data_IF_539496594028
#
_entry.id   IF_539496594028
#
_cell.length_a   1.000
_cell.length_b   1.000
_cell.length_c   1.000
_cell.angle_alpha   90.00
_cell.angle_beta   90.00
_cell.angle_gamma   90.00
#
_symmetry.space_group_name_H-M   'P 1'
#
loop_
_entity.id
_entity.type
_entity.pdbx_description
1 polymer ?
#
# COMPACT_ATOMS: atom_id res chain seq x y z
N UNK A 1 -14.74 -23.63 11.57
CA UNK A 1 -13.77 -23.72 12.16
C UNK A 1 -12.93 -23.16 13.04
N UNK A 2 -13.08 -22.26 13.74
CA UNK A 2 -12.00 -21.02 14.23
C UNK A 2 -10.59 -21.68 14.48
N UNK A 3 -9.32 -21.45 13.37
CA UNK A 3 -8.57 -21.50 13.67
C UNK A 3 -7.67 -20.78 14.66
N UNK A 4 -7.47 -21.34 16.10
CA UNK A 4 -7.39 -20.44 17.07
C UNK A 4 -6.00 -19.32 16.15
N UNK A 5 -6.06 -18.25 16.16
CA UNK A 5 -5.32 -16.84 16.27
C UNK A 5 -3.95 -16.98 17.21
N UNK A 6 -2.87 -18.01 17.15
CA UNK A 6 -1.72 -17.52 18.23
C UNK A 6 -0.60 -16.66 17.85
N UNK A 7 -0.40 -15.56 17.74
CA UNK A 7 0.58 -14.69 17.33
C UNK A 7 2.07 -15.19 17.72
N UNK A 8 2.67 -14.97 16.92
CA UNK A 8 4.14 -14.93 17.52
C UNK A 8 4.47 -13.83 18.38
N UNK A 9 5.56 -13.65 18.68
CA UNK A 9 6.05 -13.03 19.78
C UNK A 9 6.73 -11.09 18.98
N UNK A 10 7.02 -11.40 17.43
CA UNK A 10 6.89 -10.25 16.56
C UNK A 10 5.54 -10.12 16.07
N UNK A 11 4.76 -10.62 15.92
CA UNK A 11 3.14 -9.93 15.63
C UNK A 11 2.49 -9.37 16.53
N UNK A 12 2.55 -9.81 17.99
CA UNK A 12 2.44 -9.01 19.25
C UNK A 12 3.09 -8.09 19.03
N UNK A 13 4.60 -7.91 19.04
CA UNK A 13 5.02 -6.53 19.13
C UNK A 13 4.11 -5.39 18.36
N UNK A 14 4.55 -6.22 17.16
CA UNK A 14 4.15 -5.29 15.45
C UNK A 14 2.56 -4.63 16.02
N UNK A 15 1.39 -5.86 16.63
CA UNK A 15 0.18 -5.60 16.87
C UNK A 15 -0.01 -4.91 17.89
N UNK A 16 0.76 -4.37 18.71
CA UNK A 16 1.25 -3.36 20.45
C UNK A 16 1.48 -2.01 19.45
N UNK A 17 2.48 -1.75 18.68
CA UNK A 17 3.14 -0.66 17.68
C UNK A 17 1.65 0.25 16.88
N UNK A 18 0.98 -0.88 16.48
CA UNK A 18 0.14 -0.37 15.47
C UNK A 18 -0.94 0.39 16.39
N UNK A 19 -1.22 -0.14 17.68
CA UNK A 19 -2.52 0.20 18.74
C UNK A 19 -1.47 1.47 19.02
N UNK A 20 -0.56 1.87 19.54
CA UNK A 20 0.22 3.41 20.05
C UNK A 20 -0.20 3.94 19.10
N UNK A 21 0.30 3.59 17.10
CA UNK A 21 0.35 4.46 16.29
C UNK A 21 -1.43 4.47 15.97
N UNK A 22 -1.80 3.97 16.42
CA UNK A 22 -3.54 4.29 15.88
C UNK A 22 -3.93 5.11 17.27
N UNK A 23 -3.33 5.52 18.84
CA UNK A 23 -3.78 6.12 19.48
C UNK A 23 -3.22 7.41 19.36
N UNK A 24 -1.71 7.43 18.87
CA UNK A 24 -1.18 8.70 18.63
C UNK A 24 -2.07 9.60 17.70
N UNK A 25 -2.70 9.20 16.78
CA UNK A 25 -3.86 9.87 15.71
C UNK A 25 -2.11 10.06 14.38
N UNK A 26 -3.15 10.78 13.02
CA UNK A 26 -2.34 10.68 11.78
C UNK A 26 -1.43 11.59 11.64
N UNK A 27 -0.81 12.54 13.03
CA UNK A 27 0.13 13.32 13.35
C UNK A 27 -0.31 14.22 12.20
N UNK A 28 0.79 15.29 12.48
CA UNK A 28 0.50 17.01 11.22
C UNK A 28 1.59 16.95 9.54
N UNK A 29 2.07 15.69 9.66
CA UNK A 29 3.10 15.87 8.84
C UNK A 29 2.43 15.36 7.35
N UNK A 30 2.06 16.71 6.68
CA UNK A 30 2.00 16.40 5.24
C UNK A 30 3.06 16.85 4.47
N UNK A 31 3.76 15.50 4.12
CA UNK A 31 4.60 15.94 2.44
C UNK A 31 4.02 16.43 1.21
N UNK A 32 4.39 17.33 0.33
CA UNK A 32 4.29 17.32 -0.96
C UNK A 32 4.20 15.99 -1.45
N UNK A 33 3.32 15.83 -2.27
CA UNK A 33 3.23 14.91 -3.21
C UNK A 33 3.56 15.08 -4.64
N UNK A 34 4.45 14.21 -5.02
CA UNK A 34 5.33 14.03 -6.22
C UNK A 34 4.08 14.03 -7.81
N UNK A 35 3.92 15.40 -8.00
CA UNK A 35 3.54 15.66 -9.21
C UNK A 35 3.89 15.06 -10.84
N UNK A 36 2.83 14.98 -11.47
CA UNK A 36 3.26 14.36 -12.75
C UNK A 36 4.38 15.59 -13.54
N UNK A 37 5.49 14.87 -14.38
CA UNK A 37 6.18 15.56 -15.34
C UNK A 37 7.64 16.03 -14.17
N UNK A 38 7.36 14.95 -12.67
CA UNK A 38 8.61 15.28 -11.68
C UNK A 38 9.29 14.10 -12.59
N UNK A 39 10.81 13.54 -12.31
CA UNK A 39 11.35 12.54 -11.88
C UNK A 39 11.15 11.92 -10.79
N UNK A 40 10.79 10.47 -10.70
CA UNK A 40 10.70 9.25 -9.58
C UNK A 40 11.76 9.59 -8.79
N UNK A 41 11.77 9.19 -7.98
CA UNK A 41 12.63 8.86 -6.78
C UNK A 41 13.51 7.24 -7.39
N UNK A 42 14.36 6.78 -6.99
CA UNK A 42 15.10 5.78 -7.84
C UNK A 42 16.05 4.98 -6.08
N UNK A 43 15.02 4.27 -5.46
CA UNK A 43 15.79 3.81 -4.42
C UNK A 43 15.55 2.22 -4.76
N UNK A 44 16.44 1.81 -3.41
CA UNK A 44 16.92 0.78 -3.53
C UNK A 44 15.53 -0.12 -2.58
N UNK A 45 15.00 -1.06 -2.71
CA UNK A 45 14.08 -1.78 -1.49
C UNK A 45 14.03 -3.41 -1.88
N UNK A 46 14.15 -3.64 -0.84
CA UNK A 46 13.64 -5.77 -0.72
C UNK A 46 12.63 -5.84 -1.45
N UNK A 47 12.50 -7.08 -2.24
CA UNK A 47 11.26 -7.42 -2.91
C UNK A 47 10.53 -8.93 -1.85
N UNK A 48 9.40 -9.26 -1.99
CA UNK A 48 8.94 -10.54 -1.38
C UNK A 48 9.78 -11.79 -1.38
N UNK A 49 10.71 -11.77 -2.50
CA UNK A 49 11.73 -13.09 -1.99
C UNK A 49 13.14 -12.92 -1.55
N UNK A 50 13.37 -11.20 -0.42
CA UNK A 50 14.30 -10.55 0.21
C UNK A 50 15.39 -10.49 -0.76
N UNK A 51 15.59 -10.36 -1.71
CA UNK A 51 16.15 -9.57 -2.66
C UNK A 51 16.20 -8.21 -3.08
N UNK A 52 17.46 -7.74 -3.23
CA UNK A 52 17.57 -6.27 -3.60
C UNK A 52 16.87 -5.64 -4.40
N UNK A 53 16.35 -5.03 -5.04
CA UNK A 53 15.50 -4.03 -6.35
C UNK A 53 15.87 -3.08 -6.15
N UNK A 54 16.23 -1.90 -7.33
CA UNK A 54 16.31 -0.95 -7.79
C UNK A 54 15.27 -0.14 -8.08
N UNK A 55 14.35 0.70 -8.02
CA UNK A 55 12.90 0.97 -8.48
C UNK A 55 12.98 1.44 -9.98
N UNK A 56 14.31 2.01 -10.42
CA UNK A 56 14.21 1.94 -11.88
C UNK A 56 14.56 0.84 -12.92
N UNK A 57 14.86 -0.09 -11.95
CA UNK A 57 14.74 -1.48 -12.70
C UNK A 57 13.57 -2.32 -13.10
N UNK A 58 12.15 -1.29 -12.73
CA UNK A 58 10.83 -1.79 -13.30
C UNK A 58 10.24 -0.46 -14.26
N UNK A 59 11.26 0.29 -14.06
CA UNK A 59 10.60 1.37 -15.92
C UNK A 59 12.01 0.84 -16.63
N UNK A 60 12.56 0.11 -17.12
CA UNK A 60 13.53 0.24 -17.62
C UNK A 60 13.47 -0.34 -18.85
N UNK A 61 12.33 -1.05 -18.87
CA UNK A 61 11.96 -1.98 -19.95
C UNK A 61 10.43 -1.67 -20.70
N UNK A 62 9.66 -0.43 -20.16
CA UNK A 62 8.67 0.23 -20.27
C UNK A 62 8.26 0.83 -18.86
N UNK A 63 6.66 1.48 -19.31
CA UNK A 63 5.97 2.04 -17.94
C UNK A 63 6.01 1.40 -16.83
N UNK A 64 6.20 1.58 -15.31
CA UNK A 64 5.80 1.04 -14.51
C UNK A 64 4.52 1.90 -13.71
N UNK A 65 3.70 0.92 -13.47
CA UNK A 65 2.65 1.60 -12.47
C UNK A 65 3.07 0.91 -10.96
N UNK A 66 3.78 1.96 -10.03
CA UNK A 66 4.43 1.54 -9.01
C UNK A 66 2.91 2.21 -8.17
N UNK A 67 2.38 1.28 -7.35
CA UNK A 67 0.76 1.10 -6.57
C UNK A 67 1.34 1.24 -4.96
N UNK A 68 1.25 2.14 -4.16
CA UNK A 68 1.62 1.95 -2.67
C UNK A 68 0.37 1.71 -2.33
N UNK A 69 0.85 0.85 -1.15
CA UNK A 69 -0.27 0.28 -0.54
C UNK A 69 -0.28 0.59 1.09
N UNK A 70 -1.57 0.47 1.61
CA UNK A 70 -1.81 0.68 3.09
C UNK A 70 -0.90 0.02 3.87
N UNK A 71 -1.58 -1.25 4.10
CA UNK A 71 -0.86 -2.22 5.22
C UNK A 71 -1.24 -3.55 4.50
N UNK A 72 -0.94 -4.36 4.93
CA UNK A 72 -1.08 -5.74 4.37
C UNK A 72 -2.86 -6.37 5.24
N UNK A 73 -3.38 -5.94 6.49
CA UNK A 73 -4.04 -6.15 7.31
C UNK A 73 -5.32 -5.38 6.61
N UNK A 74 -5.06 -4.36 6.34
CA UNK A 74 -6.23 -3.56 5.52
C UNK A 74 -6.96 -4.02 4.51
N UNK A 75 -8.60 -3.75 5.05
CA UNK A 75 -9.80 -4.24 3.54
C UNK A 75 -10.07 -3.94 2.80
N UNK A 76 -9.06 -2.42 2.16
CA UNK A 76 -8.98 -2.07 1.04
C UNK A 76 -8.03 -2.85 0.13
N UNK A 77 -6.80 -2.98 0.54
CA UNK A 77 -5.85 -3.93 0.11
C UNK A 77 -6.44 -5.17 -0.02
N UNK A 78 -7.41 -5.75 0.01
CA UNK A 78 -7.84 -7.23 -0.16
C UNK A 78 -9.10 -6.56 -1.70
N UNK A 79 -9.49 -5.84 -1.51
CA UNK A 79 -10.66 -4.75 -2.55
C UNK A 79 -9.33 -4.69 -3.08
N UNK A 80 -7.97 -4.11 -3.57
CA UNK A 80 -7.11 -3.27 -4.58
C UNK A 80 -6.21 -4.79 -4.85
N UNK A 81 -6.26 -5.87 -4.11
CA UNK A 81 -5.74 -6.81 -4.98
C UNK A 81 -6.68 -7.86 -5.89
N UNK A 82 -7.64 -8.16 -5.21
CA UNK A 82 -9.04 -8.50 -6.44
C UNK A 82 -8.85 -8.33 -7.89
N UNK A 83 -9.07 -6.61 -7.50
CA UNK A 83 -9.13 -5.98 -9.10
C UNK A 83 -7.69 -5.61 -9.49
N UNK A 84 -6.33 -5.36 -9.08
CA UNK A 84 -5.37 -5.90 -9.48
C UNK A 84 -5.26 -7.22 -9.96
N UNK A 85 -5.83 -7.77 -9.80
CA UNK A 85 -5.57 -9.52 -10.53
C UNK A 85 -6.45 -9.41 -11.50
N UNK A 86 -7.81 -8.80 -11.97
CA UNK A 86 -8.33 -8.50 -12.94
C UNK A 86 -7.96 -7.81 -13.53
N UNK A 87 -7.13 -6.86 -13.54
CA UNK A 87 -6.60 -5.45 -13.74
C UNK A 87 -5.47 -6.06 -14.84
N UNK A 88 -4.80 -6.64 -14.47
CA UNK A 88 -3.33 -6.86 -14.62
C UNK A 88 -3.04 -7.63 -15.85
N UNK A 89 -3.75 -8.72 -16.81
CA UNK A 89 -3.26 -8.63 -18.10
C UNK A 89 -3.46 -7.44 -18.49
N UNK A 90 -4.49 -6.95 -18.96
CA UNK A 90 -4.72 -5.19 -19.59
C UNK A 90 -3.58 -4.57 -19.02
N UNK A 91 -2.84 -4.03 -18.01
CA UNK A 91 -1.64 -3.85 -17.97
C UNK A 91 -0.42 -4.32 -18.33
N UNK A 92 -0.30 -5.79 -18.31
CA UNK A 92 1.02 -6.18 -19.09
C UNK A 92 0.70 -6.09 -20.46
N UNK A 93 -0.69 -6.25 -21.05
CA UNK A 93 -0.89 -5.85 -22.80
C UNK A 93 -0.52 -4.45 -23.02
N UNK A 94 -0.85 -3.75 -22.39
CA UNK A 94 -0.42 -1.99 -22.79
C UNK A 94 0.79 -1.56 -22.45
N UNK A 95 2.15 -2.96 -22.01
CA UNK A 95 3.02 -2.23 -21.52
C UNK A 95 3.73 -1.95 -20.44
N UNK A 96 2.63 -1.81 -19.39
CA UNK A 96 2.99 -1.13 -17.94
C UNK A 96 3.11 -2.86 -17.08
N UNK A 97 4.46 -2.61 -16.56
CA UNK A 97 4.76 -3.23 -14.94
C UNK A 97 4.46 -2.99 -13.96
N UNK A 98 3.25 -3.50 -13.36
CA UNK A 98 2.85 -3.21 -12.06
C UNK A 98 2.86 -3.77 -11.33
N UNK A 99 4.01 -2.89 -10.22
CA UNK A 99 4.86 -2.97 -8.39
C UNK A 99 4.07 -2.57 -7.56
N UNK A 100 4.17 -3.60 -6.31
CA UNK A 100 3.05 -3.05 -4.96
C UNK A 100 4.57 -2.72 -4.53
N UNK A 101 4.46 -1.95 -3.44
CA UNK A 101 5.03 -1.10 -2.51
C UNK A 101 4.59 -1.20 -1.42
N UNK A 102 5.04 -2.13 -0.29
CA UNK A 102 4.12 -2.13 0.76
C UNK A 102 4.86 -2.21 2.15
N UNK A 103 4.20 -1.65 3.41
CA UNK A 103 5.09 -1.43 4.48
C UNK A 103 5.95 -2.42 5.42
N UNK A 104 5.51 -3.94 5.05
CA UNK A 104 5.52 -5.08 5.88
C UNK A 104 7.29 -5.52 5.15
N UNK A 105 7.40 -6.52 5.67
CA UNK A 105 9.26 -7.14 5.73
C UNK A 105 8.76 -8.30 4.26
N UNK A 106 9.58 -9.29 4.02
CA UNK A 106 9.66 -9.77 2.64
C UNK A 106 8.63 -10.63 3.36
N UNK A 107 8.81 -11.37 4.22
CA UNK A 107 7.73 -12.78 4.68
C UNK A 107 6.77 -12.79 4.83
N UNK A 108 6.29 -11.47 5.14
CA UNK A 108 5.03 -11.22 4.96
C UNK A 108 4.37 -10.45 3.78
N UNK A 109 5.12 -10.13 2.76
CA UNK A 109 4.72 -9.73 1.94
C UNK A 109 4.81 -10.93 0.80
N UNK A 110 5.38 -11.76 1.18
CA UNK A 110 5.72 -13.11 0.48
C UNK A 110 4.37 -14.12 0.70
N UNK A 111 4.19 -14.11 1.88
CA UNK A 111 2.74 -15.18 2.61
C UNK A 111 1.71 -14.07 2.08
N UNK A 112 1.20 -12.93 1.87
CA UNK A 112 0.36 -11.76 1.38
C UNK A 112 -0.01 -12.60 -0.37
N UNK A 113 1.22 -12.17 -1.19
CA UNK A 113 1.17 -12.36 -2.43
C UNK A 113 0.69 -13.87 -2.82
N UNK A 114 1.36 -15.09 -1.99
CA UNK A 114 0.89 -16.22 -1.91
C UNK A 114 -0.69 -16.02 -1.79
N UNK A 115 -1.25 -16.40 -0.52
CA UNK A 115 -2.27 -16.00 -0.04
C UNK A 115 -3.75 -15.37 -1.05
N UNK A 116 -2.91 -14.16 -1.84
CA UNK A 116 -4.30 -13.33 -2.75
C UNK A 116 -3.70 -13.91 -4.24
N UNK A 117 -3.12 -14.47 -4.74
CA UNK A 117 -2.21 -15.04 -5.70
C UNK A 117 -2.24 -13.78 -6.68
N UNK A 118 -1.49 -12.52 -5.82
CA UNK A 118 -0.69 -11.61 -6.59
C UNK A 118 0.45 -12.07 -7.66
N UNK A 119 0.44 -11.41 -8.99
CA UNK A 119 1.09 -11.72 -9.76
C UNK A 119 2.16 -11.17 -10.32
N UNK A 120 1.91 -9.36 -9.89
CA UNK A 120 3.09 -8.46 -9.69
C UNK A 120 4.16 -8.93 -8.92
N UNK A 121 5.18 -8.05 -8.75
CA UNK A 121 6.57 -8.25 -7.51
C UNK A 121 5.82 -7.12 -6.62
N UNK A 122 6.05 -7.34 -5.22
CA UNK A 122 5.77 -6.89 -3.93
C UNK A 122 7.32 -6.01 -3.37
N UNK A 123 7.35 -4.71 -3.19
CA UNK A 123 8.21 -4.39 -2.60
C UNK A 123 7.88 -4.21 -0.93
N UNK A 124 9.44 -4.30 -0.07
CA UNK A 124 8.59 -3.92 1.04
C UNK A 124 9.59 -2.64 1.28
N UNK A 125 8.94 -1.24 2.44
CA UNK A 125 9.01 -0.30 2.60
C UNK A 125 8.81 0.07 4.25
N UNK A 126 9.61 -1.00 4.85
CA UNK A 126 9.55 -0.94 6.38
C UNK A 126 9.62 0.39 6.73
N UNK A 127 10.54 1.33 6.65
CA UNK A 127 11.02 2.11 6.89
C UNK A 127 10.46 3.84 6.33
N UNK A 128 9.58 3.56 5.75
CA UNK A 128 8.74 4.39 4.84
C UNK A 128 9.59 5.05 3.90
N UNK A 129 10.85 4.82 3.73
CA UNK A 129 11.85 5.59 2.86
C UNK A 129 11.13 5.66 1.34
N UNK A 130 10.23 5.39 0.48
CA UNK A 130 9.44 5.58 -0.57
C UNK A 130 8.76 6.08 -0.54
N UNK A 131 7.79 5.99 0.55
CA UNK A 131 6.47 6.33 0.63
C UNK A 131 6.81 8.13 0.66
N UNK A 132 8.27 8.18 1.45
CA UNK A 132 8.57 9.67 1.97
C UNK A 132 8.93 10.28 0.88
N UNK A 133 9.91 9.81 0.14
CA UNK A 133 10.45 9.92 -0.96
C UNK A 133 9.13 10.25 -2.59
N UNK A 134 8.06 9.74 -1.99
CA UNK A 134 7.03 10.08 -3.56
C UNK A 134 5.99 10.89 -2.92
N UNK A 135 6.46 11.39 -1.35
CA UNK A 135 5.79 12.58 -0.95
C UNK A 135 4.19 11.71 -0.32
N UNK A 136 4.09 10.88 -0.30
CA UNK A 136 2.91 10.22 0.56
C UNK A 136 3.04 10.03 2.09
N UNK A 137 1.58 10.84 2.47
CA UNK A 137 1.43 11.16 4.05
C UNK A 137 0.85 10.81 4.61
N UNK A 138 0.34 10.66 5.88
CA UNK A 138 -0.70 10.09 6.52
C UNK A 138 -1.55 10.92 6.12
N UNK A 139 -3.27 9.72 6.62
CA UNK A 139 -4.43 10.37 5.76
C UNK A 139 -4.74 11.51 6.88
N UNK A 140 -5.93 11.94 7.10
CA UNK A 140 -6.66 12.54 8.41
C UNK A 140 -7.37 11.38 8.66
N UNK A 141 -8.11 11.95 10.00
CA UNK A 141 -9.04 10.77 10.30
C UNK A 141 -10.55 10.91 9.62
N UNK A 142 -10.95 11.63 9.15
CA UNK A 142 -12.01 11.65 8.08
C UNK A 142 -11.67 11.13 6.95
N UNK A 143 -10.45 10.98 6.58
CA UNK A 143 -10.16 9.63 5.14
C UNK A 143 -10.05 9.05 5.21
N UNK A 144 -9.39 7.99 6.48
CA UNK A 144 -9.63 6.63 7.13
C UNK A 144 -10.98 6.37 7.71
N UNK A 145 -11.48 7.17 8.20
CA UNK A 145 -13.00 6.62 8.86
C UNK A 145 -14.10 7.03 7.33
N UNK A 146 -13.91 7.73 6.40
CA UNK A 146 -14.66 7.84 5.54
C UNK A 146 -16.38 7.06 5.65
N UNK A 147 -16.05 6.05 5.55
CA UNK A 147 -17.49 5.06 5.42
C UNK A 147 -17.21 4.30 6.71
N UNK A 148 -17.10 4.70 7.78
CA UNK A 148 -17.00 3.96 9.07
C UNK A 148 -18.17 4.62 10.43
N UNK A 149 -19.14 3.69 10.70
CA UNK A 149 -20.09 3.67 11.42
C UNK A 149 -19.41 5.04 12.73
N UNK A 150 -20.95 5.80 12.77
CA UNK A 150 -20.16 7.76 13.66
C UNK A 150 -20.16 7.14 14.96
N UNK A 151 -19.77 6.12 15.49
CA UNK A 151 -19.34 5.77 17.06
C UNK A 151 -17.98 5.34 16.94
N UNK A 152 -17.54 5.47 15.62
CA UNK A 152 -15.88 4.65 15.26
C UNK A 152 -15.23 6.05 14.38
N UNK A 153 -16.01 7.16 14.88
CA UNK A 153 -15.13 8.42 14.07
C UNK A 153 -14.11 8.86 15.03
N UNK A 154 -13.43 8.21 16.55
CA UNK A 154 -12.53 8.25 17.14
C UNK A 154 -11.93 7.61 17.07
N UNK A 155 -9.97 8.09 17.23
CA UNK A 155 -9.08 6.66 17.28
C UNK A 155 -8.57 6.45 18.58
N UNK A 156 -9.81 6.08 19.75
CA UNK A 156 -9.89 5.73 21.18
C UNK A 156 -8.89 4.35 20.55
N UNK A 157 -8.44 4.24 22.06
CA UNK A 157 -7.70 2.49 22.47
C UNK A 157 -9.01 1.32 22.43
N UNK A 158 -10.21 2.02 22.73
CA UNK A 158 -11.09 1.06 22.90
C UNK A 158 -11.75 1.11 21.25
N UNK A 159 -11.58 1.51 20.42
CA UNK A 159 -11.69 0.87 18.71
C UNK A 159 -10.88 0.70 18.51
N UNK A 160 -9.43 0.87 19.00
CA UNK A 160 -8.53 -0.09 18.18
C UNK A 160 -8.64 -1.36 18.42
N UNK A 161 -8.89 -1.73 19.80
CA UNK A 161 -8.55 -2.86 20.10
C UNK A 161 -9.93 -3.87 19.63
N UNK A 162 -10.64 -3.26 19.11
CA UNK A 162 -12.08 -3.66 18.53
C UNK A 162 -11.68 -3.87 17.09
N UNK A 163 -10.99 -3.07 16.82
CA UNK A 163 -10.36 -3.49 15.04
C UNK A 163 -9.14 -4.40 14.81
N UNK A 164 -8.59 -4.93 15.74
CA UNK A 164 -7.56 -5.38 16.28
C UNK A 164 -8.37 -7.10 16.19
N UNK A 165 -9.05 -6.95 17.40
CA UNK A 165 -9.83 -8.22 17.53
C UNK A 165 -10.44 -8.88 16.45
N UNK A 166 -11.66 -8.02 15.93
CA UNK A 166 -11.96 -8.45 14.86
C UNK A 166 -11.20 -8.45 13.32
N UNK A 167 -9.97 -8.71 13.21
CA UNK A 167 -8.88 -8.85 12.23
C UNK A 167 -8.10 -9.78 12.90
N UNK A 168 -8.09 -10.38 14.22
CA UNK A 168 -7.64 -11.31 14.41
C UNK A 168 -8.17 -12.74 13.85
N UNK A 169 -9.78 -12.44 14.38
CA UNK A 169 -10.76 -13.02 13.96
C UNK A 169 -11.17 -14.14 12.76
N UNK A 170 -10.15 -13.40 11.35
CA UNK A 170 -10.07 -13.78 10.17
C UNK A 170 -9.40 -13.85 9.74
N UNK A 171 -7.68 -14.16 10.93
CA UNK A 171 -6.51 -14.52 10.91
C UNK A 171 -5.56 -13.22 9.60
N UNK A 172 -5.67 -12.23 10.01
CA UNK A 172 -5.02 -10.57 9.58
C UNK A 172 -4.50 -9.75 10.90
N UNK A 173 -4.04 -9.94 11.02
CA UNK A 173 -3.33 -8.87 12.84
C UNK A 173 -3.24 -7.16 11.75
N UNK A 174 -3.55 -6.90 12.58
CA UNK A 174 -3.26 -5.14 12.39
C UNK A 174 -1.80 -4.87 12.66
N UNK A 175 -0.97 -4.80 11.63
CA UNK A 175 0.36 -4.31 12.00
C UNK A 175 0.84 -3.24 10.76
N UNK A 176 1.72 -2.41 11.17
CA UNK A 176 2.55 -1.13 10.41
C UNK A 176 1.24 0.04 10.91
N UNK A 177 1.96 1.35 10.04
CA UNK A 177 1.10 2.27 10.15
C UNK A 177 -0.33 2.29 10.04
N UNK A 178 -1.25 3.04 10.66
CA UNK A 178 -3.02 2.56 10.20
C UNK A 178 -3.09 3.76 9.15
N UNK A 179 -1.91 5.04 9.27
CA UNK A 179 -2.63 6.70 9.06
C UNK A 179 -1.94 6.54 7.62
N UNK A 180 -1.24 5.73 7.10
CA UNK A 180 -0.18 6.33 5.44
C UNK A 180 -1.11 5.95 4.77
N UNK A 181 -1.20 6.74 3.77
CA UNK A 181 -1.98 6.65 2.58
C UNK A 181 -1.69 6.35 1.61
N UNK A 182 -2.60 5.70 0.51
CA UNK A 182 -1.86 4.72 -0.43
C UNK A 182 -1.51 5.99 -1.60
N UNK A 183 -1.10 5.57 -2.25
CA UNK A 183 -1.27 5.96 -3.62
C UNK A 183 -0.33 5.55 -5.05
N UNK A 184 -0.78 5.69 -6.16
CA UNK A 184 -0.11 4.96 -7.43
C UNK A 184 0.13 6.03 -8.35
N UNK A 185 1.65 5.85 -8.80
CA UNK A 185 2.20 6.54 -9.75
C UNK A 185 2.46 5.79 -11.03
N UNK A 186 2.03 6.21 -12.02
CA UNK A 186 2.99 5.89 -13.62
C UNK A 186 3.93 6.30 -14.04
N UNK A 187 5.04 5.51 -13.96
CA UNK A 187 6.58 6.09 -14.05
C UNK A 187 6.78 5.39 -15.94
N UNK A 188 6.85 6.67 -16.69
CA UNK A 188 7.39 6.31 -18.01
C UNK A 188 9.12 5.53 -17.74
N UNK A 189 9.50 5.07 -19.20
CA UNK A 189 11.05 4.45 -19.01
C UNK A 189 11.97 5.56 -19.52
N UNK A 190 11.55 6.81 -18.82
CA UNK A 190 12.60 7.62 -19.06
C UNK A 190 12.67 8.48 -17.34
N UNK A 191 11.93 7.48 -16.43
CA UNK A 191 11.77 7.66 -14.92
C UNK A 191 11.50 8.74 -14.64
N UNK A 192 10.00 9.35 -15.53
CA UNK A 192 9.44 10.89 -15.33
C UNK A 192 8.03 10.20 -15.16
N UNK A 193 7.58 10.41 -13.67
CA UNK A 193 5.87 10.35 -13.47
C UNK A 193 5.14 11.16 -14.41
N UNK A 194 3.99 10.10 -14.69
CA UNK A 194 3.16 10.12 -15.75
C UNK A 194 1.63 10.86 -15.38
N UNK A 195 1.51 9.51 -14.38
CA UNK A 195 0.31 9.92 -13.13
C UNK A 195 1.03 9.93 -12.01
N UNK A 196 -0.03 10.79 -11.53
CA UNK A 196 0.07 10.78 -10.24
C UNK A 196 -0.87 10.59 -9.09
N UNK A 197 -1.52 9.77 -8.70
CA UNK A 197 -3.01 10.01 -7.55
C UNK A 197 -2.90 9.44 -6.53
N UNK A 198 -3.39 9.98 -6.10
CA UNK A 198 -3.50 9.71 -4.14
C UNK A 198 -5.33 9.59 -4.08
N UNK A 199 -5.21 8.69 -3.01
CA UNK A 199 -6.72 8.21 -2.78
C UNK A 199 -6.86 9.21 -1.78
N UNK A 200 -8.27 9.74 -1.83
CA UNK A 200 -9.29 10.87 -0.74
C UNK A 200 -10.10 10.02 0.28
N UNK A 201 -9.56 9.17 -0.12
CA UNK A 201 -10.34 7.76 1.63
C UNK A 201 -9.72 6.17 1.02
N UNK A 202 -10.16 5.52 1.79
CA UNK A 202 -9.42 3.82 1.92
C UNK A 202 -10.09 3.42 0.52
N UNK A 203 -10.93 3.09 0.02
CA UNK A 203 -10.73 2.29 -1.41
C UNK A 203 -11.34 3.53 -2.66
N UNK A 204 -10.59 4.65 -1.99
CA UNK A 204 -11.08 5.78 -3.52
C UNK A 204 -9.65 5.22 -4.57
N UNK A 205 -10.21 4.12 -4.85
CA UNK A 205 -9.26 3.20 -6.12
C UNK A 205 -9.42 4.06 -7.65
N UNK A 206 -8.58 4.24 -7.94
CA UNK A 206 -8.36 4.81 -9.63
C UNK A 206 -9.08 4.26 -10.68
N UNK A 207 -9.61 4.73 -11.79
CA UNK A 207 -9.87 3.76 -12.74
C UNK A 207 -8.76 3.69 -13.75
N UNK A 208 -8.45 2.53 -14.27
CA UNK A 208 -7.27 1.47 -14.54
C UNK A 208 -6.84 2.03 -16.08
N UNK A 209 -8.13 2.67 -16.71
CA UNK A 209 -8.30 3.50 -18.06
C UNK A 209 -7.17 4.51 -18.03
N UNK A 210 -7.30 5.41 -17.07
CA UNK A 210 -5.89 6.46 -16.43
C UNK A 210 -4.71 5.83 -17.30
N UNK A 211 -4.52 5.11 -16.06
CA UNK A 211 -2.82 4.17 -16.66
C UNK A 211 -2.65 4.24 -18.07
N UNK A 212 -3.91 3.00 -18.62
CA UNK A 212 -3.73 2.72 -20.33
C UNK A 212 -4.00 3.28 -20.70
N UNK A 213 -4.55 4.87 -20.84
CA UNK A 213 -4.81 5.81 -21.30
C UNK A 213 -3.46 6.65 -21.56
N UNK A 214 -2.79 6.86 -20.50
CA UNK A 214 -1.22 7.64 -20.01
C UNK A 214 -0.30 6.81 -20.84
N UNK A 215 0.25 5.46 -20.67
CA UNK A 215 0.70 4.80 -21.44
C UNK A 215 0.85 4.38 -23.05
N UNK A 216 -0.60 4.89 -23.38
CA UNK A 216 -0.25 5.05 -25.23
C UNK A 216 0.24 6.59 -25.58
N UNK A 217 -0.13 7.53 -24.66
CA UNK A 217 0.36 8.93 -24.97
C UNK A 217 2.44 9.30 -24.82
N UNK A 218 2.63 8.11 -23.97
CA UNK A 218 4.18 8.35 -23.44
C UNK A 218 5.31 6.95 -24.21
#
# INVERSE_FOLDING_TARGET
MSDDYEPDKLTEAAEKEWLETWMAGPGDKRSKLLDAGTSAPDLELLDHTGASRRLSSFWSDGPALLMFWRHFGCGCGLDRASRLNEEYADYRAAGINPVIIGQGEAERAAAYKEKYDIKCTILCDPDFAAYSAFGLSNFGIEQLLYDAPEDTWCHSKEIGIDFQEARRAINRPLVDNPWLSPGEFLVDQAGTIRVSYTYQYCENFPDPRIFLTAAKIF
#
